data_IF_423230973808
#
_entry.id   IF_423230973808
#
_cell.length_a   1.000
_cell.length_b   1.000
_cell.length_c   1.000
_cell.angle_alpha   90.00
_cell.angle_beta   90.00
_cell.angle_gamma   90.00
#
_symmetry.space_group_name_H-M   'P 1'
#
loop_
_entity.id
_entity.type
_entity.pdbx_description
1 polymer ?
#
# COMPACT_ATOMS: atom_id res chain seq x y z
N UNK A 1 18.32 -9.80 -25.61
CA UNK A 1 17.81 -8.90 -25.19
C UNK A 1 16.20 -9.63 -24.29
N UNK A 2 16.68 -9.74 -22.99
CA UNK A 2 15.54 -10.70 -22.11
C UNK A 2 14.51 -9.81 -22.54
N UNK A 3 13.32 -10.66 -23.53
CA UNK A 3 11.97 -10.41 -23.41
C UNK A 3 11.45 -10.55 -22.02
N UNK A 4 10.98 -9.89 -21.38
CA UNK A 4 10.59 -9.69 -19.39
C UNK A 4 9.14 -10.42 -20.18
N UNK A 5 8.37 -11.30 -19.38
CA UNK A 5 7.37 -11.85 -19.81
C UNK A 5 6.83 -10.69 -18.56
N UNK A 6 5.54 -9.82 -18.78
CA UNK A 6 4.65 -9.34 -18.28
C UNK A 6 3.74 -10.13 -17.63
N UNK A 7 3.58 -9.83 -15.92
CA UNK A 7 2.24 -10.13 -14.99
C UNK A 7 1.17 -10.25 -15.54
N UNK A 8 0.48 -10.48 -15.79
CA UNK A 8 -0.77 -10.39 -15.97
C UNK A 8 -1.71 -10.35 -14.92
N UNK A 9 -2.69 -9.53 -14.53
CA UNK A 9 -3.49 -9.32 -13.60
C UNK A 9 -4.88 -9.83 -13.78
N UNK A 10 -5.70 -10.17 -12.98
CA UNK A 10 -7.13 -11.04 -13.05
C UNK A 10 -7.90 -10.86 -12.13
N UNK A 11 -9.36 -10.48 -12.17
CA UNK A 11 -10.24 -10.13 -10.89
C UNK A 11 -10.68 -11.89 -10.80
N UNK A 12 -10.40 -12.27 -9.59
CA UNK A 12 -11.42 -13.69 -9.50
C UNK A 12 -12.37 -13.23 -7.84
N UNK A 13 -13.82 -13.64 -8.51
CA UNK A 13 -14.66 -13.50 -7.47
C UNK A 13 -14.86 -15.31 -6.72
N UNK A 14 -14.94 -15.33 -5.43
CA UNK A 14 -15.36 -16.83 -5.16
C UNK A 14 -14.78 -18.07 -5.84
N UNK A 15 -13.39 -17.80 -5.66
CA UNK A 15 -12.42 -18.70 -6.06
C UNK A 15 -12.87 -20.64 -5.21
N UNK A 16 -13.29 -19.71 -4.30
CA UNK A 16 -13.22 -20.79 -3.53
C UNK A 16 -14.57 -21.92 -3.28
N UNK A 17 -15.84 -21.16 -4.46
CA UNK A 17 -16.82 -21.56 -4.64
C UNK A 17 -17.61 -21.57 -2.68
N UNK A 18 -17.39 -20.57 -2.30
CA UNK A 18 -17.70 -21.08 -0.75
C UNK A 18 -18.18 -19.51 -0.68
N UNK A 19 -19.65 -19.01 0.12
CA UNK A 19 -19.95 -18.17 0.80
C UNK A 19 -19.48 -18.09 2.64
N UNK A 20 -19.09 -16.71 2.62
CA UNK A 20 -19.33 -16.71 4.17
C UNK A 20 -20.45 -16.83 5.06
N UNK A 21 -20.73 -16.79 6.15
CA UNK A 21 -21.78 -16.87 7.36
C UNK A 21 -22.90 -15.67 6.69
N UNK A 22 -22.47 -14.07 6.32
CA UNK A 22 -23.21 -13.06 5.55
C UNK A 22 -23.53 -13.74 4.02
N UNK A 23 -23.24 -14.86 3.34
CA UNK A 23 -23.98 -14.55 2.16
C UNK A 23 -22.84 -13.98 0.97
N UNK A 24 -21.63 -13.72 1.52
CA UNK A 24 -20.72 -13.08 0.61
C UNK A 24 -19.76 -13.86 0.53
N UNK A 25 -18.90 -13.37 -0.59
CA UNK A 25 -17.64 -14.22 -1.05
C UNK A 25 -16.39 -12.97 -1.40
N UNK A 26 -15.62 -13.62 -1.20
CA UNK A 26 -14.12 -12.64 -1.43
C UNK A 26 -13.92 -12.84 -3.05
N UNK A 27 -13.43 -11.44 -3.10
CA UNK A 27 -12.37 -10.62 -4.54
C UNK A 27 -11.36 -11.05 -4.11
N UNK A 28 -10.36 -11.70 -5.32
CA UNK A 28 -9.06 -11.69 -5.11
C UNK A 28 -8.67 -10.95 -6.26
N UNK A 29 -7.11 -11.09 -6.59
CA UNK A 29 -6.31 -10.52 -7.63
C UNK A 29 -5.93 -12.21 -8.28
N UNK A 30 -6.17 -12.32 -9.40
CA UNK A 30 -4.84 -13.51 -9.71
C UNK A 30 -3.69 -13.17 -10.27
N UNK A 31 -2.37 -12.76 -10.04
CA UNK A 31 -1.57 -12.71 -10.94
C UNK A 31 -1.10 -13.90 -11.57
N UNK A 32 -0.84 -13.87 -12.47
CA UNK A 32 -0.29 -14.77 -13.64
C UNK A 32 1.38 -14.59 -14.41
N UNK A 33 1.95 -15.84 -14.38
CA UNK A 33 3.52 -15.54 -15.08
C UNK A 33 3.87 -16.64 -15.03
N UNK A 34 4.57 -16.74 -16.47
CA UNK A 34 5.23 -17.67 -16.86
C UNK A 34 4.53 -19.59 -16.47
N UNK A 35 3.20 -19.49 -16.35
CA UNK A 35 1.91 -20.74 -16.26
C UNK A 35 2.21 -20.55 -14.83
N UNK A 36 2.48 -20.03 -13.62
CA UNK A 36 1.87 -19.79 -12.70
C UNK A 36 1.50 -18.91 -12.19
N UNK A 37 0.56 -19.08 -11.15
CA UNK A 37 -0.76 -18.72 -10.46
C UNK A 37 -0.75 -17.80 -9.04
N UNK A 38 -0.51 -16.85 -8.84
CA UNK A 38 -0.65 -16.42 -7.50
C UNK A 38 -1.94 -15.65 -7.13
N UNK A 39 -2.68 -15.55 -5.71
CA UNK A 39 -3.78 -14.99 -5.37
C UNK A 39 -3.80 -13.98 -4.29
N UNK A 40 -4.36 -12.96 -4.73
CA UNK A 40 -3.70 -12.28 -3.21
C UNK A 40 -5.27 -11.76 -3.18
N UNK A 41 -5.45 -11.41 -1.72
CA UNK A 41 -6.43 -11.17 -1.08
C UNK A 41 -7.03 -9.56 -1.24
N UNK A 42 -8.07 -8.81 -1.50
CA UNK A 42 -8.39 -8.11 -1.45
C UNK A 42 -9.27 -7.51 0.07
N UNK A 43 -9.36 -8.59 0.69
CA UNK A 43 -10.85 -8.64 1.89
C UNK A 43 -11.66 -8.00 1.60
N UNK A 44 -11.74 -7.88 0.31
CA UNK A 44 -13.31 -7.46 -0.13
C UNK A 44 -14.19 -8.52 -0.44
N UNK A 45 -15.45 -8.40 0.20
CA UNK A 45 -16.45 -9.11 0.43
C UNK A 45 -18.01 -8.63 -0.15
N UNK A 46 -18.18 -9.21 -1.26
CA UNK A 46 -19.68 -8.86 -1.98
C UNK A 46 -20.55 -10.38 -1.92
N UNK A 47 -21.71 -10.10 -2.21
CA UNK A 47 -22.80 -10.89 -2.55
C UNK A 47 -22.50 -11.25 -3.99
N UNK A 48 -23.52 -12.63 -4.60
CA UNK A 48 -22.99 -12.60 -5.96
C UNK A 48 -23.86 -11.83 -6.91
N UNK A 49 -24.85 -11.03 -6.07
CA UNK A 49 -25.76 -10.16 -6.72
C UNK A 49 -24.81 -8.76 -7.24
N UNK A 50 -23.75 -8.53 -6.46
CA UNK A 50 -23.27 -7.83 -6.39
C UNK A 50 -22.18 -7.78 -7.27
N UNK A 51 -21.72 -9.03 -8.01
CA UNK A 51 -20.85 -9.11 -8.96
C UNK A 51 -21.07 -9.32 -10.05
N UNK A 52 -20.23 -8.50 -10.87
CA UNK A 52 -20.24 -8.36 -12.69
C UNK A 52 -19.36 -9.33 -12.95
N UNK A 53 -19.43 -10.08 -13.23
CA UNK A 53 -18.95 -11.21 -14.10
C UNK A 53 -17.77 -11.16 -15.35
N UNK A 54 -18.94 -10.11 -16.26
CA UNK A 54 -18.16 -9.98 -17.10
C UNK A 54 -17.22 -8.83 -17.42
N UNK A 55 -17.22 -7.60 -16.50
CA UNK A 55 -16.83 -6.23 -16.09
C UNK A 55 -15.89 -6.51 -15.15
N UNK A 56 -16.09 -7.65 -14.61
CA UNK A 56 -15.08 -7.91 -13.14
C UNK A 56 -14.71 -6.75 -12.22
N UNK A 57 -16.00 -6.87 -11.97
CA UNK A 57 -16.29 -5.15 -11.58
C UNK A 57 -17.70 -5.52 -10.29
N UNK A 58 -17.17 -4.43 -9.17
CA UNK A 58 -18.65 -4.31 -7.88
C UNK A 58 -19.86 -3.70 -8.57
N UNK A 59 -21.14 -3.87 -8.58
CA UNK A 59 -22.23 -3.73 -9.16
C UNK A 59 -23.24 -3.76 -7.72
N UNK A 60 -24.33 -2.72 -7.88
CA UNK A 60 -25.37 -2.73 -7.15
C UNK A 60 -25.20 -3.00 -5.30
N UNK A 61 -23.89 -1.92 -5.10
CA UNK A 61 -23.65 -1.91 -3.65
C UNK A 61 -23.27 -0.70 -3.36
N UNK A 62 -23.50 -0.16 -2.62
CA UNK A 62 -23.59 1.59 -1.79
C UNK A 62 -22.59 2.19 -2.10
N UNK A 63 -21.27 1.37 -1.55
CA UNK A 63 -19.90 1.81 -1.85
C UNK A 63 -19.20 1.41 -3.21
N UNK A 64 -20.07 1.14 -4.49
CA UNK A 64 -19.40 0.31 -5.65
C UNK A 64 -18.56 1.37 -6.00
N UNK A 65 -18.08 2.46 -5.64
CA UNK A 65 -17.09 3.00 -6.89
C UNK A 65 -15.96 3.00 -5.82
N UNK A 66 -15.89 3.31 -4.78
CA UNK A 66 -14.90 3.04 -3.58
C UNK A 66 -14.37 2.23 -3.34
N UNK A 67 -15.33 1.05 -3.65
CA UNK A 67 -14.80 -0.73 -3.80
C UNK A 67 -13.73 -0.97 -5.22
N UNK A 68 -14.69 -0.34 -6.23
CA UNK A 68 -13.76 -0.55 -7.16
C UNK A 68 -12.48 0.23 -7.57
N UNK A 69 -12.36 1.62 -7.72
CA UNK A 69 -11.34 1.93 -6.74
C UNK A 69 -9.67 1.69 -5.98
N UNK A 70 -10.39 0.88 -4.79
CA UNK A 70 -9.58 0.68 -3.92
C UNK A 70 -8.89 -0.65 -4.81
N UNK A 71 -10.04 -1.54 -5.38
CA UNK A 71 -9.37 -3.19 -6.12
C UNK A 71 -8.27 -2.12 -7.40
N UNK A 72 -8.84 -1.27 -8.38
CA UNK A 72 -7.49 -0.73 -8.70
C UNK A 72 -6.25 -0.07 -8.25
N UNK A 73 -6.62 0.12 -7.61
CA UNK A 73 -5.54 0.97 -6.78
C UNK A 73 -4.60 -0.32 -6.61
N UNK A 74 -5.16 -1.53 -5.64
CA UNK A 74 -4.70 -2.42 -5.01
C UNK A 74 -3.91 -3.24 -5.95
N UNK A 75 -3.97 -3.44 -7.65
CA UNK A 75 -3.63 -3.69 -9.11
C UNK A 75 -2.82 -3.15 -9.33
N UNK A 76 -2.31 -1.66 -9.65
CA UNK A 76 -1.35 -0.56 -9.77
C UNK A 76 -0.45 -0.76 -8.22
N UNK A 77 -0.27 -0.74 -7.23
CA UNK A 77 0.54 -1.21 -6.13
C UNK A 77 1.01 -2.68 -6.70
N UNK A 78 0.80 -4.02 -7.17
CA UNK A 78 1.27 -4.78 -7.63
C UNK A 78 2.14 -4.64 -8.61
N UNK A 79 1.51 -4.06 -9.99
CA UNK A 79 2.51 -3.32 -10.51
C UNK A 79 3.51 -3.01 -10.91
N UNK A 80 3.35 -1.96 -9.81
CA UNK A 80 4.36 -1.05 -9.38
C UNK A 80 5.57 -1.59 -8.29
N UNK A 81 5.10 -2.52 -8.02
CA UNK A 81 6.14 -4.04 -6.86
C UNK A 81 7.44 -4.41 -8.75
N UNK A 82 6.51 -4.53 -9.32
CA UNK A 82 6.81 -5.52 -10.79
C UNK A 82 7.81 -4.77 -11.75
N UNK A 83 7.38 -3.12 -11.86
CA UNK A 83 8.20 -2.67 -12.50
C UNK A 83 9.18 -2.15 -11.60
N UNK A 84 9.22 -1.86 -10.06
CA UNK A 84 10.35 -1.64 -9.14
C UNK A 84 11.66 -2.90 -9.22
N UNK A 85 11.23 -3.79 -9.50
CA UNK A 85 11.88 -5.21 -9.56
C UNK A 85 12.44 -5.29 -10.89
N UNK A 86 11.90 -4.55 -12.15
CA UNK A 86 12.58 -4.70 -13.44
C UNK A 86 13.44 -3.35 -13.50
N UNK A 87 13.43 -2.34 -12.97
CA UNK A 87 14.23 -1.33 -13.01
C UNK A 87 15.19 -1.11 -11.94
N UNK A 88 15.10 -2.51 -11.22
CA UNK A 88 16.64 -2.66 -10.34
C UNK A 88 17.48 -3.94 -11.10
N UNK A 89 16.87 -4.45 -12.28
CA UNK A 89 17.83 -5.48 -12.75
C UNK A 89 17.54 -7.15 -11.87
N UNK A 90 16.67 -7.10 -11.43
CA UNK A 90 16.74 -8.30 -10.18
C UNK A 90 15.43 -9.17 -11.16
N UNK A 91 15.67 -10.40 -11.06
CA UNK A 91 14.42 -11.38 -11.66
C UNK A 91 13.39 -11.49 -11.18
N UNK A 92 12.39 -10.95 -11.30
CA UNK A 92 11.29 -10.96 -11.16
C UNK A 92 10.61 -12.53 -10.84
N UNK A 93 9.82 -12.54 -10.16
CA UNK A 93 8.72 -13.87 -9.55
C UNK A 93 7.87 -13.48 -8.69
N UNK A 94 6.61 -14.65 -8.85
CA UNK A 94 5.38 -14.44 -8.27
C UNK A 94 5.82 -14.60 -6.63
N UNK A 95 6.93 -15.35 -6.54
CA UNK A 95 7.21 -15.54 -4.96
C UNK A 95 7.55 -13.82 -4.11
N UNK A 96 8.25 -13.22 -4.82
CA UNK A 96 8.49 -12.03 -4.37
C UNK A 96 7.12 -11.25 -4.31
N UNK A 97 6.77 -11.01 -5.20
CA UNK A 97 5.05 -10.46 -4.88
C UNK A 97 4.84 -10.39 -4.23
N UNK A 98 4.82 -12.34 -3.53
CA UNK A 98 3.83 -12.76 -2.65
C UNK A 98 4.29 -12.16 -1.35
N UNK A 99 5.46 -11.83 -1.22
CA UNK A 99 5.86 -11.73 -0.10
C UNK A 99 6.30 -10.15 0.28
N UNK A 100 5.87 -9.00 -1.04
CA UNK A 100 5.60 -7.75 -0.92
C UNK A 100 3.74 -7.00 -0.86
N UNK A 101 3.45 -8.15 -1.52
CA UNK A 101 2.18 -7.88 -1.73
C UNK A 101 0.70 -7.64 -1.07
N UNK A 102 0.97 -7.40 0.51
CA UNK A 102 0.18 -7.42 1.50
C UNK A 102 -0.08 -5.84 1.60
N UNK A 103 -1.10 -5.39 0.22
CA UNK A 103 -1.57 -4.31 0.32
C UNK A 103 -2.29 -3.19 1.53
N UNK A 104 -3.13 -4.10 2.57
CA UNK A 104 -3.15 -4.10 3.95
C UNK A 104 -1.83 -2.92 4.60
N UNK A 105 -0.80 -3.73 4.78
CA UNK A 105 0.02 -3.68 5.43
C UNK A 105 0.85 -2.26 4.82
N UNK A 106 0.25 -1.75 3.69
CA UNK A 106 0.95 -0.27 2.54
C UNK A 106 -0.11 0.17 2.81
N UNK A 107 -1.19 0.37 2.88
CA UNK A 107 -2.56 1.50 2.57
C UNK A 107 -2.63 1.81 4.26
N UNK A 108 -2.40 0.63 5.29
CA UNK A 108 -2.34 1.07 6.53
C UNK A 108 -1.14 1.87 7.43
N UNK A 109 0.26 1.65 5.75
CA UNK A 109 1.38 2.15 6.73
C UNK A 109 1.58 3.91 6.25
N UNK A 110 1.40 4.21 7.56
CA UNK A 110 2.09 6.15 7.58
C UNK A 110 3.23 6.39 6.79
N UNK A 111 4.34 5.54 7.21
CA UNK A 111 5.69 5.79 6.44
C UNK A 111 5.74 5.75 4.99
N UNK A 112 4.58 4.63 4.28
CA UNK A 112 4.21 4.26 3.01
C UNK A 112 3.68 5.50 2.31
N UNK A 113 2.53 5.99 2.94
CA UNK A 113 1.82 6.97 2.87
C UNK A 113 2.79 8.06 2.05
N UNK A 114 3.52 9.04 3.53
CA UNK A 114 4.59 9.88 3.52
C UNK A 114 5.03 9.97 2.40
N UNK A 115 5.84 8.33 2.31
CA UNK A 115 6.89 8.19 1.05
C UNK A 115 6.63 9.06 0.02
N UNK A 116 4.93 8.00 -0.45
CA UNK A 116 4.63 8.76 -1.84
C UNK A 116 3.83 9.93 -1.76
N UNK A 117 3.70 11.04 -0.82
CA UNK A 117 2.93 11.95 -0.81
C UNK A 117 3.91 12.96 -1.21
N UNK A 118 5.12 12.95 -0.76
CA UNK A 118 6.81 13.63 -1.03
C UNK A 118 6.75 13.41 -2.25
N UNK A 119 6.80 12.07 -2.73
CA UNK A 119 7.12 11.33 -4.24
C UNK A 119 6.30 12.37 -5.34
N UNK A 120 4.98 12.36 -5.01
CA UNK A 120 3.82 12.78 -6.46
C UNK A 120 3.63 14.55 -5.63
N UNK A 121 4.19 14.98 -4.74
CA UNK A 121 4.02 16.68 -3.91
C UNK A 121 4.94 17.53 -4.82
N UNK A 122 4.07 18.53 -5.61
CA UNK A 122 5.14 19.65 -6.58
C UNK A 122 5.18 20.64 -5.36
N UNK A 123 6.31 20.26 -4.16
CA UNK A 123 6.42 20.98 -3.51
C UNK A 123 7.97 21.76 -4.12
N UNK A 124 8.73 22.66 -3.38
CA UNK A 124 10.08 23.12 -3.83
C UNK A 124 10.99 22.04 -2.65
N UNK A 125 12.28 22.20 -3.43
CA UNK A 125 13.24 21.34 -3.47
C UNK A 125 13.50 21.74 -1.94
N UNK A 126 13.44 22.67 -1.36
CA UNK A 126 13.96 22.93 -0.10
C UNK A 126 13.22 22.12 1.16
N UNK A 127 11.35 22.23 0.59
CA UNK A 127 10.89 21.85 1.01
C UNK A 127 10.72 19.93 1.10
N UNK A 128 10.82 19.91 0.09
CA UNK A 128 11.04 18.13 -0.09
C UNK A 128 11.84 17.75 0.97
N UNK A 129 13.41 18.35 0.76
CA UNK A 129 14.40 18.28 1.45
C UNK A 129 13.50 17.81 3.18
N UNK A 130 13.09 18.42 3.74
CA UNK A 130 12.74 18.94 4.97
C UNK A 130 11.88 17.83 4.95
N UNK A 131 10.58 17.05 4.60
CA UNK A 131 9.97 15.92 4.62
C UNK A 131 10.57 14.29 4.51
N UNK A 132 11.47 14.75 3.71
CA UNK A 132 12.34 13.45 3.19
C UNK A 132 13.52 13.12 4.50
N UNK A 133 13.68 14.67 5.34
CA UNK A 133 14.50 14.52 6.43
C UNK A 133 13.44 14.06 7.67
N UNK A 134 12.36 14.33 7.80
CA UNK A 134 11.41 13.83 8.95
C UNK A 134 11.12 12.16 8.49
N UNK A 135 11.07 12.08 7.45
CA UNK A 135 10.45 10.57 7.02
C UNK A 135 12.09 9.81 7.43
N UNK A 136 13.17 10.10 7.51
CA UNK A 136 14.25 9.30 7.76
C UNK A 136 14.61 9.22 8.87
N UNK A 137 14.51 10.26 9.61
CA UNK A 137 14.63 10.09 11.50
C UNK A 137 13.11 9.62 11.52
N UNK A 138 11.42 9.55 11.33
CA UNK A 138 10.66 8.67 11.78
C UNK A 138 10.84 7.26 11.38
N UNK A 139 12.36 6.83 10.28
CA UNK A 139 12.22 5.49 10.56
C UNK A 139 13.44 5.18 11.12
N UNK A 140 14.20 6.26 11.85
CA UNK A 140 15.40 5.59 12.76
C UNK A 140 14.52 5.16 14.06
N UNK A 141 13.22 5.91 14.36
CA UNK A 141 12.08 5.90 15.71
C UNK A 141 12.03 4.71 15.98
N UNK A 142 10.90 4.17 14.79
CA UNK A 142 10.06 3.19 14.12
C UNK A 142 9.94 3.40 12.63
N UNK A 143 10.91 1.88 12.53
CA UNK A 143 10.89 1.88 10.76
C UNK A 143 9.08 1.12 10.20
N UNK A 144 8.66 0.55 10.69
CA UNK A 144 7.26 0.63 10.97
C UNK A 144 6.09 1.24 11.50
N UNK A 145 5.22 2.46 10.79
CA UNK A 145 4.58 2.88 11.82
C UNK A 145 3.43 2.94 10.87
N UNK A 146 2.53 2.32 11.14
CA UNK A 146 0.67 2.25 10.46
C UNK A 146 0.16 3.70 11.33
N UNK A 147 -1.09 4.18 10.77
CA UNK A 147 -1.95 5.11 10.85
C UNK A 147 -2.71 5.09 12.50
N UNK A 148 -2.85 3.83 12.73
CA UNK A 148 -3.02 3.66 14.51
C UNK A 148 -2.21 3.57 15.16
N UNK A 149 -1.00 3.83 14.90
CA UNK A 149 0.17 3.65 15.88
C UNK A 149 0.36 5.26 16.09
N UNK A 150 0.03 6.07 15.19
CA UNK A 150 0.15 7.60 15.52
C UNK A 150 -0.86 8.36 16.91
N UNK A 151 -0.86 7.80 17.86
CA UNK A 151 -1.55 7.99 18.54
C UNK A 151 -0.94 9.34 19.71
N UNK A 152 -1.17 10.20 20.59
CA UNK A 152 -0.49 10.76 21.43
C UNK A 152 0.46 10.30 22.22
N UNK A 153 0.29 8.85 23.15
CA UNK A 153 1.64 8.19 23.34
C UNK A 153 3.12 8.27 22.54
N UNK A 154 2.79 7.95 20.73
CA UNK A 154 3.50 8.22 20.06
C UNK A 154 3.89 9.09 19.68
N UNK A 155 3.34 10.17 19.68
CA UNK A 155 3.72 11.56 19.24
C UNK A 155 4.96 12.14 20.42
N UNK A 156 4.75 11.58 21.66
CA UNK A 156 5.45 11.95 22.61
C UNK A 156 6.90 11.28 23.01
N UNK A 157 6.64 9.99 22.46
CA UNK A 157 7.74 9.07 22.40
C UNK A 157 8.51 9.67 21.65
N UNK A 158 8.37 10.12 20.21
CA UNK A 158 8.87 10.69 18.93
C UNK A 158 9.57 11.81 19.35
N UNK A 159 9.06 12.76 20.54
CA UNK A 159 9.37 13.85 20.94
C UNK A 159 10.34 13.56 21.24
N UNK A 160 10.46 12.68 22.75
CA UNK A 160 11.40 12.63 23.87
C UNK A 160 12.86 11.98 22.88
N UNK A 161 12.83 11.02 21.95
CA UNK A 161 13.81 10.62 21.17
C UNK A 161 14.33 11.54 20.25
N UNK A 162 13.56 12.42 19.56
CA UNK A 162 14.60 13.46 19.29
C UNK A 162 15.16 14.73 20.39
N UNK A 163 14.77 14.64 21.82
CA UNK A 163 15.48 15.24 22.49
C UNK A 163 16.75 14.18 23.16
N UNK A 164 16.66 13.08 22.69
CA UNK A 164 17.87 12.17 23.27
C UNK A 164 18.67 12.42 22.25
N UNK A 165 18.57 12.47 20.83
CA UNK A 165 19.30 12.67 19.82
C UNK A 165 19.87 14.49 19.56
N UNK A 166 19.37 15.51 20.63
CA UNK A 166 20.06 16.44 20.80
C UNK A 166 19.50 17.60 20.13
N UNK A 167 18.39 17.27 19.33
CA UNK A 167 17.73 18.23 18.23
C UNK A 167 17.34 19.49 19.02
N UNK A 168 17.17 20.59 18.49
CA UNK A 168 16.87 21.73 18.69
C UNK A 168 15.70 22.07 18.93
N UNK A 169 15.25 22.11 20.06
CA UNK A 169 13.43 22.60 20.05
C UNK A 169 12.50 23.37 18.75
N UNK A 170 13.16 24.17 17.52
CA UNK A 170 13.08 24.67 16.54
C UNK A 170 12.84 23.40 15.41
N UNK A 171 13.73 22.69 15.57
CA UNK A 171 13.76 21.49 14.70
C UNK A 171 13.20 20.40 14.91
N UNK A 172 12.70 20.12 16.32
CA UNK A 172 12.27 19.13 16.77
C UNK A 172 10.43 19.69 16.35
N UNK A 173 9.93 20.99 16.37
CA UNK A 173 9.04 21.64 16.31
C UNK A 173 8.44 21.49 14.91
N UNK A 174 9.76 21.70 14.24
CA UNK A 174 10.07 21.78 12.83
C UNK A 174 8.84 19.95 12.14
N UNK A 175 9.82 18.89 12.52
CA UNK A 175 9.52 17.26 12.49
C UNK A 175 8.05 17.01 12.84
N UNK A 176 7.54 17.48 14.37
CA UNK A 176 6.37 17.33 14.49
C UNK A 176 5.29 18.14 13.88
N UNK A 177 5.66 18.85 13.33
CA UNK A 177 4.26 19.84 11.96
C UNK A 177 4.06 18.75 10.80
N UNK A 178 5.19 18.48 10.71
CA UNK A 178 5.49 17.48 8.84
C UNK A 178 4.72 16.68 9.28
N UNK A 179 4.52 15.59 10.79
CA UNK A 179 3.82 14.39 10.77
C UNK A 179 2.29 14.82 11.17
N UNK A 180 2.03 16.22 11.14
CA UNK A 180 0.29 16.96 11.14
C UNK A 180 -0.28 17.16 9.63
N UNK A 181 0.75 17.09 8.93
CA UNK A 181 0.18 17.99 7.66
C UNK A 181 0.00 16.61 6.76
#
# INVERSE_FOLDING_TARGET
MYIMEKVIYNLVFNRKKRLNAEGKALIQVEAYLNRQKKYFSTKIYVKPTQWDSKRKAVRNHPNMDELNQYIEDYITYLERIELDMVQSGRPFSLKYLRERGDFESVSSSFVSFMKNEINHSNLRLSTLKNHLSTLQILCQYQPQVSFDDLTFNFLCGFEHFLLEQKYHRNTIAKHMKHLKR
#
